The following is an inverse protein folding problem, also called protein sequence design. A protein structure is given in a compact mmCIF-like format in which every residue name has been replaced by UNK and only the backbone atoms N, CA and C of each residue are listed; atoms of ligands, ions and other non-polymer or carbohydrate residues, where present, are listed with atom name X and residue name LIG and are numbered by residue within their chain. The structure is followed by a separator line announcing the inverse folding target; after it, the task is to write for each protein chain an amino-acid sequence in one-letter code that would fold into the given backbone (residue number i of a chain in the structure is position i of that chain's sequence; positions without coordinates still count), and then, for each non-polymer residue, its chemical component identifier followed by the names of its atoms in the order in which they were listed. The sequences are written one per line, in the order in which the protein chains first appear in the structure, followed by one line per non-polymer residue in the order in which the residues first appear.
data_IF_148173211790
#
_entry.id   IF_148173211790
#
_cell.length_a   1.000
_cell.length_b   1.000
_cell.length_c   1.000
_cell.angle_alpha   90.00
_cell.angle_beta   90.00
_cell.angle_gamma   90.00
#
_symmetry.space_group_name_H-M   'P 1'
#
loop_
_entity.id
_entity.type
_entity.pdbx_description
1 polymer ?
#
# COMPACT_ATOMS: atom_id res chain seq x y z
N UNK A 1 -19.61 -56.46 -34.67
CA UNK A 1 -18.76 -57.19 -35.49
C UNK A 1 -19.47 -57.36 -36.60
N UNK A 2 -19.14 -57.40 -37.77
CA UNK A 2 -19.82 -57.74 -39.11
C UNK A 2 -20.88 -56.59 -39.42
N UNK A 3 -21.52 -56.71 -40.85
CA UNK A 3 -21.21 -56.60 -41.72
C UNK A 3 -21.51 -56.07 -42.94
N UNK A 4 -20.89 -54.67 -43.80
CA UNK A 4 -20.90 -54.66 -45.19
C UNK A 4 -22.05 -55.86 -46.28
N UNK A 5 -23.05 -55.03 -47.18
CA UNK A 5 -22.98 -54.53 -48.28
C UNK A 5 -24.30 -53.97 -48.81
N UNK A 6 -24.58 -53.33 -49.49
CA UNK A 6 -24.78 -53.50 -50.79
C UNK A 6 -24.70 -52.11 -51.71
N UNK A 7 -23.89 -52.63 -52.94
CA UNK A 7 -24.24 -52.59 -54.49
C UNK A 7 -24.91 -50.86 -54.65
N UNK A 8 -23.97 -50.01 -55.68
CA UNK A 8 -23.66 -49.99 -56.85
C UNK A 8 -24.66 -49.26 -57.73
N UNK A 9 -24.46 -47.78 -58.35
CA UNK A 9 -24.60 -47.38 -59.78
C UNK A 9 -23.95 -46.33 -59.84
N UNK A 10 -23.26 -46.65 -61.18
CA UNK A 10 -23.35 -46.42 -62.96
C UNK A 10 -22.72 -44.73 -63.08
N UNK A 11 -21.42 -44.51 -63.38
CA UNK A 11 -20.52 -44.19 -64.46
C UNK A 11 -21.72 -43.08 -65.31
N UNK A 12 -20.90 -41.65 -64.95
CA UNK A 12 -21.55 -40.82 -66.15
C UNK A 12 -20.05 -40.36 -66.54
N UNK A 13 -19.53 -40.66 -67.49
CA UNK A 13 -19.28 -40.27 -69.03
C UNK A 13 -18.66 -38.92 -68.69
N UNK A 14 -17.08 -38.59 -69.64
CA UNK A 14 -16.47 -37.36 -69.09
C UNK A 14 -16.89 -36.33 -69.93
N UNK A 15 -16.75 -35.13 -69.63
CA UNK A 15 -16.62 -33.92 -70.48
C UNK A 15 -15.29 -33.42 -70.05
N UNK A 16 -14.41 -33.16 -71.32
CA UNK A 16 -13.27 -32.74 -71.25
C UNK A 16 -13.59 -31.03 -71.21
N UNK A 17 -13.52 -30.12 -70.30
CA UNK A 17 -13.93 -28.77 -70.31
C UNK A 17 -12.39 -28.09 -71.06
N UNK A 18 -12.78 -27.53 -72.18
CA UNK A 18 -12.21 -26.81 -73.40
C UNK A 18 -11.65 -25.69 -72.41
N UNK A 19 -10.42 -25.33 -71.92
CA UNK A 19 -10.05 -23.99 -71.40
C UNK A 19 -9.46 -23.02 -72.28
N UNK A 20 -10.60 -22.06 -72.06
CA UNK A 20 -10.76 -20.69 -72.35
C UNK A 20 -10.41 -19.63 -71.47
N UNK A 21 -9.43 -18.97 -71.81
CA UNK A 21 -8.52 -18.06 -70.49
C UNK A 21 -9.62 -16.67 -70.77
N UNK A 22 -9.86 -16.05 -69.98
CA UNK A 22 -10.35 -14.86 -69.48
C UNK A 22 -9.66 -14.20 -69.30
N UNK A 23 -8.87 -12.84 -69.57
CA UNK A 23 -8.43 -12.08 -69.14
C UNK A 23 -9.13 -11.19 -67.87
N UNK A 24 -8.79 -11.68 -66.88
CA UNK A 24 -9.43 -10.93 -65.50
C UNK A 24 -8.67 -9.66 -65.25
N UNK A 25 -8.73 -8.49 -65.95
CA UNK A 25 -8.40 -7.02 -65.84
C UNK A 25 -8.68 -6.80 -64.47
N UNK A 26 -7.45 -6.54 -63.16
CA UNK A 26 -6.94 -6.29 -62.33
C UNK A 26 -7.09 -4.44 -62.09
N UNK A 27 -7.87 -3.87 -61.92
CA UNK A 27 -8.26 -2.58 -61.57
C UNK A 27 -7.66 -2.27 -60.34
N UNK A 28 -6.24 -2.40 -60.26
CA UNK A 28 -5.54 -2.42 -58.89
C UNK A 28 -5.78 -0.66 -58.84
N UNK A 29 -6.78 -0.27 -57.32
CA UNK A 29 -6.65 1.21 -56.74
C UNK A 29 -5.65 1.23 -56.22
N UNK A 30 -4.68 2.14 -56.65
CA UNK A 30 -3.55 2.14 -56.29
C UNK A 30 -4.02 3.16 -54.21
N UNK A 31 -4.03 2.09 -53.25
CA UNK A 31 -4.30 2.39 -52.10
C UNK A 31 -2.65 3.63 -51.39
N UNK A 32 -2.51 4.63 -51.73
CA UNK A 32 -1.20 5.41 -51.45
C UNK A 32 -0.78 4.90 -49.81
N UNK A 33 0.00 3.90 -49.30
CA UNK A 33 0.41 4.16 -48.01
C UNK A 33 1.26 5.07 -47.84
N UNK A 34 0.11 6.18 -46.99
CA UNK A 34 0.87 7.68 -45.95
C UNK A 34 2.09 6.60 -45.42
N UNK A 35 3.07 7.17 -45.65
CA UNK A 35 4.55 6.65 -44.74
C UNK A 35 4.29 8.07 -43.70
N UNK A 36 5.25 7.72 -42.53
CA UNK A 36 5.36 8.63 -42.09
C UNK A 36 6.80 9.54 -41.83
N UNK A 37 6.90 10.76 -41.86
CA UNK A 37 7.91 12.00 -42.15
C UNK A 37 8.75 11.75 -40.69
N UNK A 38 10.34 11.70 -40.61
CA UNK A 38 10.95 11.57 -39.29
C UNK A 38 10.86 13.53 -38.77
N UNK A 39 10.16 14.09 -39.59
CA UNK A 39 9.88 15.30 -39.08
C UNK A 39 8.86 15.46 -37.71
N UNK A 40 7.67 14.32 -38.54
CA UNK A 40 6.45 14.26 -38.04
C UNK A 40 6.17 13.25 -36.22
N UNK A 41 7.56 12.59 -36.54
CA UNK A 41 7.87 11.70 -35.09
C UNK A 41 8.55 13.04 -34.37
N UNK A 42 9.95 13.77 -34.48
CA UNK A 42 10.29 14.41 -34.34
C UNK A 42 9.48 15.75 -33.82
N UNK A 43 8.66 15.84 -34.53
CA UNK A 43 8.10 16.97 -33.57
C UNK A 43 7.12 16.62 -32.48
N UNK A 44 6.39 15.30 -32.67
CA UNK A 44 5.28 14.88 -31.42
C UNK A 44 6.14 14.25 -30.23
N UNK A 45 7.55 13.56 -30.46
CA UNK A 45 8.10 13.66 -29.37
C UNK A 45 8.61 15.17 -28.45
N UNK A 46 9.10 16.02 -29.36
CA UNK A 46 9.23 17.05 -28.51
C UNK A 46 8.09 17.81 -27.85
N UNK A 47 7.19 17.81 -28.56
CA UNK A 47 5.94 18.39 -27.85
C UNK A 47 5.08 17.65 -26.55
N UNK A 48 5.74 15.81 -26.58
CA UNK A 48 5.37 14.78 -25.35
C UNK A 48 6.65 15.37 -24.28
N UNK A 49 8.04 15.47 -24.83
CA UNK A 49 9.05 16.15 -24.10
C UNK A 49 8.87 17.49 -22.92
N UNK A 50 8.11 17.96 -24.03
CA UNK A 50 7.88 19.74 -23.24
C UNK A 50 6.38 19.33 -22.22
N UNK A 51 5.58 18.44 -22.71
CA UNK A 51 4.22 18.42 -21.95
C UNK A 51 4.76 16.86 -20.46
N UNK A 52 5.91 16.60 -20.66
CA UNK A 52 6.36 15.69 -19.67
C UNK A 52 6.98 16.54 -18.59
N UNK A 53 7.99 17.28 -19.00
CA UNK A 53 8.81 18.36 -18.31
C UNK A 53 7.36 19.14 -17.09
N UNK A 54 6.52 19.75 -17.69
CA UNK A 54 5.59 20.30 -17.04
C UNK A 54 4.92 19.50 -16.29
N UNK A 55 4.41 18.51 -16.56
CA UNK A 55 3.96 17.22 -15.58
C UNK A 55 4.38 17.15 -14.88
N UNK A 56 5.80 16.47 -14.50
CA UNK A 56 6.54 16.27 -13.59
C UNK A 56 6.97 17.48 -12.19
N UNK A 57 6.92 18.67 -12.77
CA UNK A 57 7.52 19.59 -11.94
C UNK A 57 6.17 19.17 -10.80
N UNK A 58 4.56 19.12 -10.87
CA UNK A 58 3.17 19.51 -10.21
C UNK A 58 3.59 18.41 -9.87
N UNK A 59 4.29 17.32 -9.87
CA UNK A 59 4.18 15.88 -9.03
C UNK A 59 4.73 16.33 -7.66
N UNK A 60 5.64 17.09 -7.34
CA UNK A 60 6.38 16.76 -6.25
C UNK A 60 5.86 17.64 -4.90
N UNK A 61 4.64 18.53 -5.13
CA UNK A 61 4.01 19.28 -4.25
C UNK A 61 2.73 18.53 -3.96
N UNK A 62 2.77 17.50 -4.53
CA UNK A 62 1.16 16.19 -4.19
C UNK A 62 1.51 15.71 -3.38
N UNK A 63 2.76 14.78 -3.59
CA UNK A 63 3.30 13.95 -2.66
C UNK A 63 3.78 14.38 -1.52
N UNK A 64 4.24 15.36 -1.08
CA UNK A 64 4.46 15.51 0.45
C UNK A 64 3.92 16.15 0.77
N UNK A 65 2.91 16.59 1.16
CA UNK A 65 1.56 16.81 1.90
C UNK A 65 0.69 15.71 2.01
N UNK A 66 0.92 14.74 1.23
CA UNK A 66 0.16 13.67 2.13
C UNK A 66 1.24 12.53 3.00
N UNK A 67 2.06 12.72 2.68
CA UNK A 67 3.11 12.17 3.88
C UNK A 67 2.79 12.54 5.24
N UNK A 68 2.44 14.03 5.06
CA UNK A 68 2.30 14.57 6.41
C UNK A 68 0.65 14.67 6.99
N UNK A 69 0.04 14.18 6.20
CA UNK A 69 -1.33 13.84 6.48
C UNK A 69 -1.52 12.28 6.62
N UNK A 70 -0.95 11.56 6.42
CA UNK A 70 -0.31 9.96 7.01
C UNK A 70 -0.24 9.69 8.27
N UNK A 71 1.18 10.49 8.23
CA UNK A 71 1.77 10.46 9.44
C UNK A 71 0.84 10.83 10.89
N UNK A 72 0.26 11.89 10.77
CA UNK A 72 -1.04 12.51 11.01
C UNK A 72 -2.52 11.83 11.53
N UNK A 73 -2.41 11.17 10.54
CA UNK A 73 -3.79 10.03 10.28
C UNK A 73 -3.61 8.51 11.73
N UNK A 74 -1.94 8.36 11.46
CA UNK A 74 -1.46 7.41 12.36
C UNK A 74 -1.69 7.60 13.14
N UNK A 75 -1.07 8.63 13.94
CA UNK A 75 -0.93 9.32 15.45
C UNK A 75 -2.29 9.35 15.89
N UNK A 76 -3.59 10.00 14.96
CA UNK A 76 -4.81 10.02 15.30
C UNK A 76 -5.34 8.51 16.06
N UNK A 77 -4.70 7.85 15.07
CA UNK A 77 -5.45 6.18 15.25
C UNK A 77 -4.65 6.25 16.65
N UNK A 78 -3.99 6.17 17.52
CA UNK A 78 -3.14 5.83 18.17
C UNK A 78 -3.21 7.01 19.41
N UNK A 79 -3.64 7.62 18.85
CA UNK A 79 -4.48 9.15 20.41
C UNK A 79 -5.54 8.38 20.90
N UNK A 80 -6.55 8.05 19.91
CA UNK A 80 -8.17 7.48 19.73
C UNK A 80 -7.66 5.91 20.34
N UNK A 81 -7.09 5.32 20.41
CA UNK A 81 -6.82 3.84 20.81
C UNK A 81 -6.34 3.87 22.28
N UNK A 82 -5.29 4.99 22.40
CA UNK A 82 -5.42 5.21 23.86
C UNK A 82 -6.69 5.72 24.79
N UNK A 83 -6.86 7.01 23.94
CA UNK A 83 -8.30 7.73 24.23
C UNK A 83 -9.37 6.65 24.99
N UNK A 84 -9.43 5.44 24.43
CA UNK A 84 -10.63 4.23 24.41
C UNK A 84 -10.06 3.45 25.95
N UNK A 85 -8.26 3.19 25.28
CA UNK A 85 -8.16 2.54 26.56
C UNK A 85 -8.25 3.43 28.26
N UNK A 86 -8.18 4.73 28.24
CA UNK A 86 -8.28 5.41 29.39
C UNK A 86 -9.57 5.55 29.45
N UNK A 87 -10.52 5.24 28.22
CA UNK A 87 -12.38 5.13 28.95
C UNK A 87 -12.61 4.01 29.94
N UNK A 88 -11.66 2.70 29.17
CA UNK A 88 -11.84 1.13 29.60
C UNK A 88 -11.65 1.11 31.00
N UNK A 89 -10.12 1.91 31.19
CA UNK A 89 -9.72 1.39 32.06
C UNK A 89 -9.47 2.60 33.87
N UNK A 90 -10.16 3.97 33.33
CA UNK A 90 -9.60 4.85 34.09
C UNK A 90 -8.23 5.70 34.34
N UNK A 91 -7.53 4.84 33.55
CA UNK A 91 -6.23 5.47 33.91
C UNK A 91 -5.46 5.11 32.02
N UNK A 92 -4.04 5.99 31.99
CA UNK A 92 -3.15 5.74 31.07
C UNK A 92 -2.68 4.53 31.34
N UNK A 93 -1.88 3.98 30.14
CA UNK A 93 -1.34 2.64 30.25
C UNK A 93 -0.08 3.36 31.19
N UNK A 94 0.04 2.45 32.35
CA UNK A 94 0.87 2.20 33.46
C UNK A 94 2.57 2.40 33.01
N UNK A 95 3.25 2.56 31.89
CA UNK A 95 4.48 2.31 31.87
C UNK A 95 4.83 4.17 31.49
N UNK A 96 3.63 4.78 30.97
CA UNK A 96 3.94 6.29 30.63
C UNK A 96 4.29 6.93 31.94
N UNK A 97 3.77 6.04 32.84
CA UNK A 97 4.80 6.71 34.22
C UNK A 97 5.95 6.69 34.52
N UNK A 98 7.08 5.79 34.05
CA UNK A 98 8.29 5.51 34.32
C UNK A 98 9.28 6.20 33.63
N UNK A 99 8.72 6.84 32.69
CA UNK A 99 9.88 7.75 31.72
C UNK A 99 8.84 8.79 31.01
N UNK A 100 9.48 10.45 31.11
CA UNK A 100 8.74 11.19 30.36
C UNK A 100 9.34 12.16 29.66
N UNK A 101 9.36 11.90 28.13
CA UNK A 101 8.92 11.31 27.67
C UNK A 101 9.18 9.72 27.11
N UNK A 102 8.02 9.19 27.10
CA UNK A 102 8.43 7.45 26.74
C UNK A 102 8.69 7.68 25.22
N UNK A 103 10.05 7.03 24.89
CA UNK A 103 10.58 6.57 23.32
C UNK A 103 10.26 5.37 22.92
N UNK A 104 9.68 4.98 22.07
CA UNK A 104 8.93 3.87 21.35
C UNK A 104 9.95 3.41 20.37
N UNK A 105 11.12 4.26 20.47
CA UNK A 105 12.36 3.20 20.34
C UNK A 105 12.70 2.15 21.01
N UNK A 106 12.41 2.39 22.29
CA UNK A 106 13.50 1.20 23.17
C UNK A 106 12.32 0.03 22.92
N UNK A 107 12.68 -1.11 22.45
CA UNK A 107 12.02 -2.63 22.85
C UNK A 107 10.86 -2.48 23.81
N UNK A 108 11.83 -2.29 24.90
CA UNK A 108 10.46 -2.64 26.12
C UNK A 108 9.46 -1.82 25.92
N UNK A 109 9.71 -0.05 25.96
CA UNK A 109 8.53 0.50 25.83
C UNK A 109 7.80 0.11 24.84
N UNK A 110 8.50 -0.41 23.93
CA UNK A 110 7.17 -0.06 22.44
C UNK A 110 6.72 -1.67 22.54
N UNK A 111 6.96 -2.87 23.36
CA UNK A 111 6.37 -4.02 23.60
C UNK A 111 5.23 -3.83 24.66
N UNK A 112 5.61 -3.13 25.59
CA UNK A 112 4.54 -2.36 26.52
C UNK A 112 3.51 -1.22 25.91
N UNK A 113 3.61 -0.68 25.20
CA UNK A 113 2.90 -0.25 23.96
C UNK A 113 2.09 -1.24 23.38
N UNK A 114 2.61 -1.45 22.50
CA UNK A 114 1.86 -2.89 21.63
C UNK A 114 1.08 -3.82 22.22
N UNK A 115 1.32 -4.23 23.84
CA UNK A 115 0.62 -5.18 24.60
C UNK A 115 -0.70 -4.31 25.15
N UNK A 116 -0.21 -3.35 25.43
CA UNK A 116 -1.39 -2.56 26.26
C UNK A 116 -2.62 -1.87 25.13
N UNK A 117 -2.09 -1.81 23.59
CA UNK A 117 -3.03 -1.14 22.86
C UNK A 117 -3.82 -2.26 22.12
N UNK A 118 -3.05 -3.57 21.76
CA UNK A 118 -3.26 -4.62 21.21
C UNK A 118 -4.02 -5.70 22.13
N UNK A 119 -3.52 -5.77 23.33
CA UNK A 119 -3.59 -7.19 24.35
C UNK A 119 -3.26 -7.91 23.94
N UNK A 120 -2.04 -7.89 22.82
CA UNK A 120 -1.13 -9.62 22.57
C UNK A 120 -0.10 -9.06 22.32
N UNK A 121 1.14 -10.01 22.12
CA UNK A 121 2.44 -9.87 22.33
C UNK A 121 2.80 -10.32 21.04
N UNK A 122 3.88 -9.46 20.37
CA UNK A 122 4.31 -9.96 19.33
C UNK A 122 5.95 -10.60 19.42
N UNK A 123 5.66 -11.56 18.95
CA UNK A 123 7.12 -12.24 18.94
C UNK A 123 7.33 -13.35 17.74
N UNK A 124 8.27 -12.80 17.09
CA UNK A 124 8.61 -12.70 15.66
C UNK A 124 7.46 -12.06 15.23
N UNK A 125 6.88 -12.52 13.85
CA UNK A 125 5.80 -12.31 13.35
C UNK A 125 4.46 -13.12 13.90
N UNK A 126 4.40 -13.25 14.99
CA UNK A 126 3.06 -14.12 15.40
C UNK A 126 2.79 -12.82 16.64
N UNK A 127 1.46 -12.96 16.43
CA UNK A 127 0.61 -12.42 17.87
C UNK A 127 0.22 -13.49 18.64
N UNK A 128 0.91 -13.24 20.47
CA UNK A 128 0.79 -14.60 21.49
C UNK A 128 -0.04 -13.70 22.65
N UNK A 129 -1.35 -14.52 22.81
CA UNK A 129 -1.98 -13.89 24.22
C UNK A 129 -0.90 -13.40 25.32
N UNK A 130 -1.80 -12.82 26.19
CA UNK A 130 -0.30 -12.06 27.15
C UNK A 130 -1.22 -13.31 28.44
N UNK A 131 0.39 -13.88 28.95
CA UNK A 131 0.26 -14.29 29.88
C UNK A 131 1.53 -14.03 31.20
N UNK A 132 0.71 -14.45 32.34
CA UNK A 132 1.65 -13.87 33.66
C UNK A 132 1.53 -12.59 33.89
N UNK A 133 3.10 -12.05 34.72
CA UNK A 133 2.72 -10.38 34.48
C UNK A 133 2.36 -9.56 33.06
N UNK A 134 2.32 -10.16 32.07
CA UNK A 134 1.91 -9.02 30.82
C UNK A 134 0.57 -8.73 31.13
N UNK A 135 -0.50 -9.86 31.58
CA UNK A 135 -1.63 -9.52 31.79
C UNK A 135 -1.74 -8.39 32.56
N UNK A 136 -0.88 -7.46 32.96
CA UNK A 136 -1.21 -6.30 33.45
C UNK A 136 -1.37 -5.01 32.52
N UNK A 137 -0.41 -5.10 31.18
CA UNK A 137 -1.14 -4.08 30.68
C UNK A 137 -2.08 -3.86 30.01
N UNK A 138 -2.89 -5.30 29.93
CA UNK A 138 -4.87 -5.42 29.35
C UNK A 138 -4.99 -6.27 30.07
N UNK A 139 -5.57 -6.13 31.11
CA UNK A 139 -6.29 -6.99 31.88
C UNK A 139 -7.51 -8.10 31.39
N UNK A 140 -8.21 -6.89 30.29
CA UNK A 140 -9.46 -7.80 29.31
C UNK A 140 -9.21 -8.22 28.29
N UNK A 141 -7.72 -8.20 27.76
CA UNK A 141 -7.35 -8.92 26.57
C UNK A 141 -8.37 -7.55 25.38
N UNK A 142 -8.31 -6.56 25.47
CA UNK A 142 -9.63 -6.03 24.22
C UNK A 142 -8.14 -4.59 23.45
N UNK A 143 -9.19 -5.54 22.31
CA UNK A 143 -8.09 -4.51 21.14
C UNK A 143 -8.69 -3.42 21.12
N UNK A 144 -7.40 -2.33 21.20
CA UNK A 144 -7.69 -0.89 21.54
C UNK A 144 -7.29 -0.41 19.59
N UNK A 145 -5.81 -0.90 19.62
CA UNK A 145 -5.35 -0.89 18.34
C UNK A 145 -4.78 -2.14 17.38
N UNK A 146 -5.61 -2.52 16.49
CA UNK A 146 -4.98 -4.23 15.37
C UNK A 146 -3.72 -3.62 15.35
N UNK A 147 -2.94 -2.85 14.71
CA UNK A 147 -1.34 -2.90 14.07
C UNK A 147 -1.34 -3.75 13.21
N UNK A 148 -2.30 -4.06 12.58
CA UNK A 148 -2.59 -5.01 11.13
C UNK A 148 -1.77 -4.46 9.82
N UNK A 149 -1.17 -3.22 9.67
CA UNK A 149 -0.82 -2.43 8.49
C UNK A 149 0.55 -3.00 9.29
N UNK A 150 0.84 -3.60 8.06
CA UNK A 150 3.24 -3.88 7.61
C UNK A 150 3.80 -2.66 7.40
N UNK A 151 2.78 -1.59 7.15
CA UNK A 151 3.55 -0.02 7.14
C UNK A 151 3.55 0.61 8.39
N UNK A 152 2.90 0.42 9.28
CA UNK A 152 3.50 0.53 10.75
C UNK A 152 4.73 0.15 11.55
N UNK A 153 4.96 -0.79 10.82
CA UNK A 153 6.39 -1.54 11.33
C UNK A 153 7.66 -1.60 10.38
N UNK A 154 8.86 -1.64 10.68
CA UNK A 154 9.54 -1.37 9.75
C UNK A 154 10.28 -3.28 9.67
N UNK A 155 11.09 -3.37 9.17
CA UNK A 155 11.85 -4.52 8.84
C UNK A 155 12.45 -5.18 10.08
N UNK A 156 12.50 -4.64 10.81
CA UNK A 156 13.44 -4.99 12.22
C UNK A 156 11.99 -4.84 13.25
N UNK A 157 10.82 -4.39 12.95
CA UNK A 157 9.65 -4.81 14.03
C UNK A 157 10.15 -3.45 15.01
N UNK A 158 10.43 -2.15 14.60
CA UNK A 158 10.05 -1.11 15.18
C UNK A 158 8.96 -0.45 14.93
N UNK A 159 8.30 0.20 15.74
CA UNK A 159 7.08 1.47 14.97
C UNK A 159 7.97 2.54 14.23
N UNK A 160 7.21 2.86 12.78
CA UNK A 160 7.70 3.82 12.34
C UNK A 160 6.78 4.88 11.88
N UNK A 161 6.79 6.27 11.48
CA UNK A 161 5.97 7.35 11.26
C UNK A 161 6.27 7.05 9.96
N UNK A 162 5.45 7.52 8.49
CA UNK A 162 5.72 7.72 7.12
C UNK A 162 7.08 8.20 6.62
N UNK A 163 7.76 8.73 7.48
CA UNK A 163 9.28 8.95 6.53
C UNK A 163 10.29 8.05 7.40
N UNK A 164 10.04 7.08 8.13
CA UNK A 164 10.79 5.84 8.80
C UNK A 164 11.17 6.25 9.59
N UNK A 165 10.40 7.21 10.44
CA UNK A 165 11.41 7.74 11.70
C UNK A 165 10.85 6.87 13.08
N UNK A 166 11.96 6.18 13.31
CA UNK A 166 11.54 5.19 14.84
C UNK A 166 11.21 6.04 15.81
N UNK A 167 11.54 7.14 16.27
CA UNK A 167 11.46 8.02 17.44
C UNK A 167 10.39 8.62 17.54
N UNK A 168 9.36 7.70 18.28
CA UNK A 168 8.50 8.28 18.24
C UNK A 168 8.04 8.20 19.92
N UNK A 169 8.11 9.52 20.14
CA UNK A 169 8.38 10.22 21.67
C UNK A 169 6.33 10.40 21.64
N UNK A 170 6.00 9.73 22.93
CA UNK A 170 4.57 9.64 24.22
C UNK A 170 4.30 10.51 25.23
N UNK A 171 4.23 11.73 25.11
CA UNK A 171 4.21 12.27 26.37
C UNK A 171 1.83 12.15 26.48
N UNK A 172 2.18 12.17 28.13
CA UNK A 172 0.36 12.22 28.27
C UNK A 172 0.31 13.04 29.82
N UNK A 173 -0.82 13.90 29.70
CA UNK A 173 -0.89 14.44 30.81
C UNK A 173 -1.55 13.94 32.14
N UNK A 174 -0.74 13.87 32.96
CA UNK A 174 -1.23 12.62 34.54
C UNK A 174 -1.82 13.04 35.17
N UNK A 175 -1.62 14.72 35.38
CA UNK A 175 -2.29 15.47 36.64
C UNK A 175 -3.63 16.49 36.31
N UNK A 176 -3.95 16.49 34.98
CA UNK A 176 -4.81 17.34 34.21
C UNK A 176 -4.75 18.10 34.11
N UNK A 177 -3.54 19.33 34.24
CA UNK A 177 -3.48 20.43 34.04
C UNK A 177 -4.07 20.66 32.83
N UNK A 178 -4.33 20.60 32.19
CA UNK A 178 -4.10 20.67 30.49
C UNK A 178 -3.04 21.03 29.33
N UNK A 179 -1.86 20.93 30.32
CA UNK A 179 -0.47 21.44 29.78
C UNK A 179 0.01 20.37 29.55
N UNK A 180 1.36 20.55 28.62
CA UNK A 180 2.24 19.02 28.37
C UNK A 180 3.52 20.11 28.21
N UNK A 181 4.23 19.87 29.35
CA UNK A 181 6.00 20.22 29.13
C UNK A 181 6.32 19.47 28.41
N UNK A 182 7.05 20.13 27.19
CA UNK A 182 7.75 19.41 26.31
C UNK A 182 9.23 19.63 26.77
N UNK A 183 10.09 18.27 26.46
CA UNK A 183 11.81 18.36 27.22
C UNK A 183 12.64 18.76 26.33
N UNK A 184 13.78 19.70 27.02
CA UNK A 184 14.27 20.79 26.30
C UNK A 184 15.03 19.69 24.95
N UNK A 185 15.04 18.41 25.75
CA UNK A 185 15.64 17.90 24.09
C UNK A 185 14.64 17.22 23.18
N UNK A 186 13.66 17.69 23.12
CA UNK A 186 12.52 17.53 21.90
C UNK A 186 12.66 18.81 21.19
N UNK A 187 13.09 19.59 21.29
CA UNK A 187 12.96 20.65 20.36
C UNK A 187 13.71 19.95 18.85
N UNK A 188 12.45 20.23 17.92
CA UNK A 188 13.29 19.75 16.69
C UNK A 188 13.46 20.78 15.85
N UNK A 189 15.29 20.89 15.24
CA UNK A 189 15.38 21.76 14.69
C UNK A 189 14.85 21.87 13.23
N UNK A 190 13.99 23.06 13.01
CA UNK A 190 13.11 23.27 12.09
C UNK A 190 14.27 23.50 10.85
#
# INVERSE_FOLDING_TARGET
MMKTTHEAITTVTGFKQKLSAMPISSQAGMCFRRGFTLIELLVVITIIGILATIVIANLEGLIGGAEKTDTKARFNSYLTAIGNFKQTYSYFPRFFESEEPVDLYIADNRNKFIMSLKGKKLVGDKWHELAGEEIKYNKKGREFHPFSSEEEFDEENYLVDFWGNRHIKVIVDHDRDGFIQLPEDSAVDA
#
